data_IF_822306889483
#
_entry.id   IF_822306889483
#
_cell.length_a   1.000
_cell.length_b   1.000
_cell.length_c   1.000
_cell.angle_alpha   90.00
_cell.angle_beta   90.00
_cell.angle_gamma   90.00
#
_symmetry.space_group_name_H-M   'P 1'
#
loop_
_entity.id
_entity.type
_entity.pdbx_description
1 polymer ?
#
# COMPACT_ATOMS: atom_id res chain seq x y z
N UNK A 1 7.71 2.25 -23.71
CA UNK A 1 7.41 2.65 -22.17
C UNK A 1 7.57 2.02 -21.18
N UNK A 2 8.72 2.45 -20.16
CA UNK A 2 8.94 1.63 -18.48
C UNK A 2 7.44 1.51 -18.09
N UNK A 3 7.12 -0.02 -17.31
CA UNK A 3 6.24 -0.14 -16.78
C UNK A 3 5.97 0.27 -14.85
N UNK A 4 5.14 0.94 -15.23
CA UNK A 4 4.64 1.96 -13.64
C UNK A 4 4.99 0.73 -12.80
N UNK A 5 5.13 1.80 -11.15
CA UNK A 5 5.62 0.67 -9.85
C UNK A 5 3.92 0.07 -9.95
N UNK A 6 4.28 -1.24 -9.41
CA UNK A 6 2.80 -1.90 -9.27
C UNK A 6 2.62 -1.49 -7.78
N UNK A 7 1.86 -1.52 -7.23
CA UNK A 7 1.47 -1.11 -6.08
C UNK A 7 0.81 -1.49 -4.83
N UNK A 8 0.42 -2.34 -4.42
CA UNK A 8 -0.47 -3.03 -3.39
C UNK A 8 -1.69 -2.60 -3.19
N UNK A 9 -2.23 -2.88 -3.42
CA UNK A 9 -3.75 -2.09 -3.26
C UNK A 9 -4.91 -2.78 -2.88
N UNK A 10 -6.10 -2.51 -2.16
CA UNK A 10 -7.74 -2.89 -2.37
C UNK A 10 -8.32 -2.76 -3.24
N UNK A 11 -8.74 -2.91 -4.30
CA UNK A 11 -9.83 -2.55 -5.13
C UNK A 11 -11.37 -1.98 -4.23
N UNK A 12 -11.77 -0.56 -4.75
CA UNK A 12 -13.15 -0.83 -4.30
C UNK A 12 -14.16 -0.94 -5.53
N UNK A 13 -14.96 -1.86 -5.33
CA UNK A 13 -16.05 -2.33 -6.08
C UNK A 13 -17.00 -0.54 -5.83
N UNK A 14 -18.01 -1.03 -7.44
CA UNK A 14 -19.02 -0.42 -7.33
C UNK A 14 -20.06 -0.24 -6.42
N UNK A 15 -20.48 -1.32 -5.47
CA UNK A 15 -21.69 -0.96 -4.59
C UNK A 15 -20.60 -0.34 -3.57
N UNK A 16 -19.25 0.14 -3.34
CA UNK A 16 -18.29 0.50 -2.33
C UNK A 16 -17.89 -0.75 -1.54
N UNK A 17 -17.78 -1.92 -1.47
CA UNK A 17 -17.27 -2.78 -1.02
C UNK A 17 -16.25 -2.92 -1.21
N UNK A 18 -15.24 -3.64 -0.34
CA UNK A 18 -14.05 -4.15 -1.05
C UNK A 18 -13.73 -5.06 -1.70
N UNK A 19 -13.18 -5.25 -2.81
CA UNK A 19 -12.39 -6.52 -3.32
C UNK A 19 -11.62 -7.54 -2.66
N UNK A 20 -10.62 -8.42 -3.22
CA UNK A 20 -9.53 -9.26 -3.03
C UNK A 20 -8.33 -7.71 -3.19
N UNK A 21 -7.59 -8.31 -2.11
CA UNK A 21 -6.79 -7.17 -2.44
C UNK A 21 -5.55 -7.76 -3.41
N UNK A 22 -5.24 -6.77 -4.32
CA UNK A 22 -4.24 -7.05 -5.25
C UNK A 22 -3.63 -5.71 -5.96
N UNK A 23 -3.57 -4.97 -6.94
CA UNK A 23 -2.57 -4.43 -7.49
C UNK A 23 -3.08 -2.88 -7.95
N UNK A 24 -2.50 -1.95 -8.71
CA UNK A 24 -2.54 -1.18 -9.63
C UNK A 24 -1.10 -0.84 -9.99
N UNK A 25 -1.42 -0.10 -10.86
CA UNK A 25 0.22 0.16 -11.54
C UNK A 25 0.01 1.89 -11.72
N UNK A 26 0.77 2.32 -11.10
CA UNK A 26 1.89 3.62 -11.22
C UNK A 26 1.11 4.98 -11.84
N UNK A 27 1.18 4.52 -13.09
CA UNK A 27 1.29 5.09 -14.57
C UNK A 27 -0.46 5.19 -14.93
N UNK A 28 -1.18 4.25 -14.29
CA UNK A 28 -2.54 4.59 -14.62
C UNK A 28 -3.27 5.24 -13.36
N UNK A 29 -2.39 5.97 -12.79
CA UNK A 29 -3.09 6.51 -11.49
C UNK A 29 -3.30 8.46 -12.34
N UNK A 30 -4.65 8.89 -11.96
CA UNK A 30 -5.37 9.77 -12.65
C UNK A 30 -5.77 10.86 -11.17
N UNK A 31 -6.06 10.39 -10.40
CA UNK A 31 -6.32 11.16 -9.32
C UNK A 31 -5.97 10.19 -8.03
N UNK A 32 -5.71 11.12 -6.47
CA UNK A 32 -6.01 10.34 -5.06
C UNK A 32 -6.81 11.37 -4.47
N UNK A 33 -8.03 11.11 -3.73
CA UNK A 33 -8.37 11.56 -2.55
C UNK A 33 -8.14 10.93 -1.27
N UNK A 34 -8.51 11.54 -0.29
CA UNK A 34 -8.66 11.48 1.33
C UNK A 34 -10.10 10.86 1.46
N UNK A 35 -10.34 9.47 1.26
CA UNK A 35 -11.48 8.83 1.41
C UNK A 35 -12.03 8.87 2.97
N UNK A 36 -13.31 8.70 3.34
CA UNK A 36 -13.61 8.48 4.63
C UNK A 36 -14.57 7.37 4.79
N UNK A 37 -14.12 5.62 4.41
CA UNK A 37 -14.92 5.02 4.72
C UNK A 37 -16.05 4.58 5.80
N UNK A 38 -15.12 5.07 6.98
CA UNK A 38 -15.42 5.13 8.39
C UNK A 38 -15.21 6.49 9.32
N UNK A 39 -16.21 6.90 10.05
CA UNK A 39 -16.15 8.11 11.32
C UNK A 39 -14.61 7.92 12.01
N UNK A 40 -13.84 8.79 11.55
CA UNK A 40 -11.95 9.08 11.83
C UNK A 40 -11.24 8.54 11.26
N UNK A 41 -11.63 7.61 10.20
CA UNK A 41 -10.91 6.77 9.00
C UNK A 41 -10.43 7.31 7.91
N UNK A 42 -9.84 8.08 7.68
CA UNK A 42 -8.96 8.80 6.22
C UNK A 42 -8.24 7.87 5.73
N UNK A 43 -8.46 7.26 4.71
CA UNK A 43 -7.55 6.37 3.54
C UNK A 43 -7.26 6.66 2.24
N UNK A 44 -6.52 6.85 1.43
CA UNK A 44 -6.40 7.32 0.32
C UNK A 44 -6.94 6.74 -0.82
N UNK A 45 -7.73 7.26 -1.32
CA UNK A 45 -8.40 6.61 -2.82
C UNK A 45 -7.43 6.92 -4.04
N UNK A 46 -7.91 5.61 -4.40
CA UNK A 46 -6.67 6.31 -5.97
C UNK A 46 -6.98 5.72 -6.97
N UNK A 47 -7.77 6.31 -7.80
CA UNK A 47 -8.24 6.84 -8.92
C UNK A 47 -7.81 6.42 -10.00
N UNK A 48 -7.47 5.57 -11.01
CA UNK A 48 -6.80 5.07 -11.47
C UNK A 48 -7.91 4.84 -13.07
N UNK A 49 -7.03 4.92 -14.78
CA UNK A 49 -7.55 4.67 -15.91
C UNK A 49 -8.86 2.94 -15.90
N UNK A 50 -8.79 2.02 -14.46
CA UNK A 50 -8.39 0.78 -14.69
C UNK A 50 -9.55 0.69 -13.57
N UNK A 51 -9.85 1.46 -12.46
CA UNK A 51 -11.02 1.38 -11.32
C UNK A 51 -10.56 2.23 -9.99
N UNK A 52 -10.49 2.00 -9.06
CA UNK A 52 -10.69 2.69 -7.95
C UNK A 52 -10.07 1.47 -6.71
N UNK A 53 -8.98 1.91 -6.10
CA UNK A 53 -7.89 1.31 -5.18
C UNK A 53 -7.68 2.55 -4.31
N UNK A 54 -7.71 1.53 -2.69
CA UNK A 54 -7.10 1.48 -1.71
C UNK A 54 -6.12 1.03 -1.03
N UNK A 55 -5.69 1.58 0.19
CA UNK A 55 -4.54 0.78 0.46
C UNK A 55 -5.03 -0.22 1.53
N UNK A 56 -4.17 -1.49 1.99
CA UNK A 56 -4.85 -2.67 2.76
C UNK A 56 -4.78 -2.35 3.56
N UNK A 57 -5.56 -2.41 4.66
CA UNK A 57 -6.19 -1.65 6.22
C UNK A 57 -6.02 -2.91 6.94
N UNK A 58 -5.99 -4.34 6.41
CA UNK A 58 -5.75 -5.61 7.52
C UNK A 58 -4.96 -6.73 7.54
N UNK A 59 -4.29 -6.96 8.48
CA UNK A 59 -3.84 -8.99 7.84
C UNK A 59 -4.18 -9.33 7.07
N UNK A 60 -5.64 -9.52 6.46
CA UNK A 60 -6.43 -10.11 5.76
C UNK A 60 -6.03 -10.12 4.46
N UNK A 61 -6.56 -8.60 4.29
CA UNK A 61 -6.22 -7.92 2.79
C UNK A 61 -4.66 -7.99 2.53
N UNK A 62 -3.76 -8.04 3.34
CA UNK A 62 -2.31 -8.45 3.22
C UNK A 62 -2.14 -9.50 3.12
N UNK A 63 -2.52 -11.05 3.66
CA UNK A 63 -2.73 -12.04 3.13
C UNK A 63 -3.14 -12.70 2.21
N UNK A 64 -4.05 -11.92 1.38
CA UNK A 64 -4.73 -12.08 0.39
C UNK A 64 -4.24 -11.88 -0.87
N UNK A 65 -3.29 -10.46 -0.26
CA UNK A 65 -2.24 -9.44 -1.50
C UNK A 65 -1.27 -10.04 -1.30
N UNK A 66 -0.32 -10.68 -0.45
CA UNK A 66 0.51 -10.76 -0.61
C UNK A 66 1.07 -12.71 -0.28
N UNK A 67 0.97 -13.47 -1.79
CA UNK A 67 0.95 -14.94 -1.62
C UNK A 67 2.56 -15.65 -0.82
N UNK A 68 3.61 -15.15 -0.84
CA UNK A 68 4.94 -15.31 -0.22
C UNK A 68 4.57 -15.42 1.24
N UNK A 69 3.74 -14.67 2.06
CA UNK A 69 3.50 -14.49 3.17
C UNK A 69 2.36 -15.20 3.39
N UNK A 70 2.95 -16.21 4.78
CA UNK A 70 2.05 -17.31 5.61
C UNK A 70 1.81 -17.14 7.10
N UNK A 71 0.99 -17.32 7.91
CA UNK A 71 1.07 -17.08 8.95
C UNK A 71 1.68 -18.53 9.46
N UNK A 72 2.64 -18.63 10.36
CA UNK A 72 3.48 -19.30 11.02
C UNK A 72 3.01 -19.77 12.46
N UNK A 73 2.77 -18.84 13.43
CA UNK A 73 2.33 -19.28 14.58
C UNK A 73 1.59 -17.42 15.18
N UNK A 74 0.42 -17.37 15.04
CA UNK A 74 -0.53 -16.91 15.64
C UNK A 74 -0.83 -15.29 14.87
N UNK A 75 0.02 -14.07 15.05
CA UNK A 75 -0.70 -13.02 14.99
C UNK A 75 -0.08 -12.01 13.84
N UNK A 76 0.99 -13.06 13.01
CA UNK A 76 1.77 -12.09 11.64
C UNK A 76 1.70 -13.16 10.55
N UNK A 77 2.17 -12.48 9.63
CA UNK A 77 2.45 -13.01 8.36
C UNK A 77 3.73 -12.96 7.85
N UNK A 78 4.67 -14.06 7.69
CA UNK A 78 6.11 -14.25 7.46
C UNK A 78 6.82 -15.01 6.04
N UNK A 79 7.33 -13.76 5.74
CA UNK A 79 7.55 -13.78 4.33
C UNK A 79 8.63 -15.17 4.01
N UNK A 80 8.20 -15.91 3.61
CA UNK A 80 8.58 -17.19 3.37
C UNK A 80 9.76 -16.82 2.42
N UNK A 81 9.79 -16.35 1.30
CA UNK A 81 11.06 -16.10 0.49
C UNK A 81 12.29 -15.52 1.07
N UNK A 82 11.86 -14.99 2.30
CA UNK A 82 13.20 -14.12 2.87
C UNK A 82 13.98 -14.99 4.02
N UNK A 83 12.99 -16.29 4.47
CA UNK A 83 13.45 -17.27 5.24
C UNK A 83 15.27 -17.77 4.61
N UNK A 84 15.95 -18.03 5.73
CA UNK A 84 17.06 -18.93 5.34
C UNK A 84 16.99 -20.25 5.96
N UNK A 85 16.80 -20.54 7.38
CA UNK A 85 16.72 -21.84 7.61
C UNK A 85 15.73 -21.77 9.18
N UNK A 86 15.09 -22.96 9.59
CA UNK A 86 14.55 -23.46 10.61
C UNK A 86 15.53 -24.15 11.44
N UNK A 87 15.06 -23.76 13.15
CA UNK A 87 15.99 -24.45 14.28
C UNK A 87 14.52 -25.09 14.47
N UNK A 88 14.23 -25.65 14.96
CA UNK A 88 13.64 -26.86 15.96
C UNK A 88 14.18 -27.30 17.06
N UNK A 89 12.54 -27.14 17.92
CA UNK A 89 12.99 -26.84 19.68
C UNK A 89 12.36 -28.13 19.76
N UNK A 90 12.70 -28.52 20.95
CA UNK A 90 12.68 -29.76 21.85
C UNK A 90 11.26 -29.67 22.11
N UNK A 91 10.14 -28.89 22.13
CA UNK A 91 9.15 -28.98 22.66
C UNK A 91 8.31 -28.94 21.36
N UNK A 92 8.17 -29.32 19.91
CA UNK A 92 7.53 -29.11 18.89
C UNK A 92 7.04 -27.78 18.12
N UNK A 93 7.53 -26.89 18.57
CA UNK A 93 7.67 -25.31 18.02
C UNK A 93 8.99 -24.99 17.34
N UNK A 94 9.06 -24.41 16.78
CA UNK A 94 10.61 -23.96 15.88
C UNK A 94 10.56 -22.50 15.91
N UNK A 95 11.58 -22.00 15.30
CA UNK A 95 12.07 -20.38 15.15
C UNK A 95 12.13 -21.04 13.68
N UNK A 96 12.33 -19.75 12.85
CA UNK A 96 12.04 -19.62 11.36
C UNK A 96 13.59 -18.12 11.41
N UNK A 97 14.31 -18.49 10.49
CA UNK A 97 15.40 -17.11 10.59
C UNK A 97 15.62 -16.89 9.54
N UNK A 98 15.50 -15.28 9.23
CA UNK A 98 15.76 -14.87 8.53
C UNK A 98 17.09 -14.15 7.57
N UNK A 99 16.99 -14.44 6.22
CA UNK A 99 18.03 -14.01 5.75
C UNK A 99 19.04 -12.44 5.64
N UNK A 100 20.13 -12.57 6.44
CA UNK A 100 21.32 -11.52 6.38
C UNK A 100 20.46 -10.82 7.87
N UNK A 101 19.70 -11.26 8.51
CA UNK A 101 19.43 -10.52 10.11
C UNK A 101 19.33 -11.30 11.32
N UNK A 102 19.52 -11.53 12.44
CA UNK A 102 19.66 -12.09 13.59
C UNK A 102 17.73 -12.01 13.78
N UNK A 103 16.95 -11.92 13.15
CA UNK A 103 15.46 -11.76 13.52
C UNK A 103 15.02 -13.35 13.22
N UNK A 104 13.94 -13.48 14.23
CA UNK A 104 13.50 -15.18 14.02
C UNK A 104 12.18 -14.77 14.68
N UNK A 105 11.02 -15.67 13.43
CA UNK A 105 9.81 -15.60 14.09
C UNK A 105 9.75 -17.04 14.56
N UNK A 106 8.29 -17.40 15.28
CA UNK A 106 7.85 -18.67 15.88
C UNK A 106 7.24 -19.41 14.69
N UNK A 107 7.08 -20.39 14.91
CA UNK A 107 6.44 -21.43 13.55
C UNK A 107 6.06 -22.23 14.72
N UNK A 108 4.56 -22.91 14.64
CA UNK A 108 4.21 -24.11 15.58
C UNK A 108 4.08 -25.32 14.90
N UNK A 109 4.35 -26.24 15.61
CA UNK A 109 4.30 -27.78 15.30
C UNK A 109 3.26 -28.23 14.06
N UNK A 110 2.70 -27.74 13.87
CA UNK A 110 1.42 -27.69 12.82
C UNK A 110 2.01 -27.23 11.11
N UNK A 111 2.00 -25.97 11.00
CA UNK A 111 2.95 -25.45 10.18
C UNK A 111 4.65 -25.66 10.22
N UNK A 112 5.50 -25.99 11.11
CA UNK A 112 6.43 -26.84 11.03
C UNK A 112 6.57 -28.52 10.19
N UNK A 113 5.26 -28.72 10.24
CA UNK A 113 4.87 -30.50 10.21
C UNK A 113 4.63 -30.14 8.29
N UNK A 114 4.41 -28.91 7.89
CA UNK A 114 4.26 -28.40 6.88
C UNK A 114 5.32 -28.12 5.98
N UNK A 115 5.88 -27.16 6.85
CA UNK A 115 7.37 -26.60 6.16
C UNK A 115 7.52 -26.57 4.57
N UNK A 116 8.01 -27.59 4.35
CA UNK A 116 8.43 -28.57 2.64
C UNK A 116 7.01 -27.96 1.85
N UNK A 117 5.93 -28.00 1.98
CA UNK A 117 4.90 -27.56 1.51
C UNK A 117 4.79 -26.32 1.22
N UNK A 118 4.48 -25.37 2.83
CA UNK A 118 4.76 -23.86 2.55
C UNK A 118 5.98 -23.24 1.64
N UNK A 119 7.32 -23.60 1.93
CA UNK A 119 7.99 -23.51 1.04
C UNK A 119 8.20 -23.22 -0.34
N UNK A 120 7.77 -24.80 -0.42
CA UNK A 120 6.80 -25.10 -1.99
C UNK A 120 6.11 -24.11 -3.06
N UNK A 121 5.15 -23.75 -2.28
CA UNK A 121 4.05 -22.91 -2.51
C UNK A 121 4.35 -21.68 -2.34
N UNK A 122 5.05 -21.04 -1.81
CA UNK A 122 5.79 -19.24 -1.50
C UNK A 122 6.56 -19.52 -3.02
N UNK A 123 7.95 -20.83 -3.16
CA UNK A 123 8.40 -20.27 -4.08
C UNK A 123 8.34 -20.45 -5.43
N UNK A 124 6.89 -21.04 -5.95
CA UNK A 124 6.14 -21.19 -7.03
C UNK A 124 5.23 -19.93 -7.43
N UNK A 125 4.92 -19.13 -5.92
CA UNK A 125 4.26 -18.23 -6.31
C UNK A 125 4.59 -17.04 -7.58
N UNK A 126 4.15 -16.45 -7.88
CA UNK A 126 4.94 -15.10 -9.06
C UNK A 126 5.79 -14.53 -8.42
N UNK A 127 6.96 -14.48 -9.24
CA UNK A 127 7.59 -13.00 -8.26
C UNK A 127 7.23 -12.10 -7.35
N UNK A 128 8.06 -11.69 -6.09
CA UNK A 128 7.00 -10.26 -6.13
C UNK A 128 7.86 -9.28 -6.33
N UNK A 129 7.58 -8.53 -7.26
CA UNK A 129 8.23 -6.90 -7.76
C UNK A 129 7.19 -5.94 -7.12
N UNK A 130 6.15 -6.20 -6.00
CA UNK A 130 5.47 -4.89 -6.01
C UNK A 130 5.45 -4.18 -4.85
N UNK A 131 5.03 -3.18 -4.85
CA UNK A 131 5.61 -2.35 -3.76
C UNK A 131 4.37 -1.73 -2.64
N UNK A 132 4.36 -1.26 -1.59
CA UNK A 132 3.80 -0.76 -0.33
C UNK A 132 3.96 0.35 -0.70
N UNK A 133 2.89 1.28 -0.80
CA UNK A 133 2.46 2.67 -0.66
C UNK A 133 2.68 2.73 0.92
N UNK A 134 3.69 3.49 1.43
CA UNK A 134 3.74 3.50 2.95
C UNK A 134 4.73 4.47 3.22
N UNK A 135 5.04 4.89 4.44
CA UNK A 135 5.96 5.74 5.67
C UNK A 135 6.75 4.37 6.42
N UNK A 136 7.82 5.14 6.70
CA UNK A 136 8.61 4.33 7.71
C UNK A 136 8.40 4.73 9.41
N UNK A 137 8.67 3.87 10.26
CA UNK A 137 7.87 4.43 11.70
C UNK A 137 9.57 4.63 11.86
N UNK A 138 9.88 5.46 12.49
CA UNK A 138 11.40 6.24 13.36
C UNK A 138 11.38 5.85 14.61
N UNK A 139 10.62 6.69 15.41
CA UNK A 139 10.13 6.29 16.70
C UNK A 139 8.64 7.22 17.07
N UNK A 140 8.22 6.46 18.24
CA UNK A 140 6.84 7.41 18.58
C UNK A 140 5.81 7.76 18.30
N UNK A 141 4.91 8.36 16.71
CA UNK A 141 4.49 9.59 16.66
C UNK A 141 4.77 10.21 15.26
N UNK A 142 5.23 10.29 14.87
CA UNK A 142 5.67 10.65 13.54
C UNK A 142 6.80 9.39 12.60
N UNK A 143 5.79 9.21 11.27
CA UNK A 143 6.38 9.38 10.03
C UNK A 143 7.25 9.98 9.59
N UNK A 144 8.52 9.53 9.38
CA UNK A 144 9.89 9.93 8.96
C UNK A 144 9.72 10.56 7.00
N UNK A 145 9.49 9.54 6.76
CA UNK A 145 9.83 9.68 4.79
C UNK A 145 8.60 8.18 4.26
N UNK A 146 7.77 8.82 3.80
CA UNK A 146 6.94 8.37 2.47
C UNK A 146 7.50 7.68 1.29
N UNK A 147 7.04 6.88 0.73
CA UNK A 147 7.10 6.19 -0.67
C UNK A 147 6.87 5.10 -1.11
N UNK A 148 7.35 4.45 -1.67
CA UNK A 148 7.38 3.11 -2.27
C UNK A 148 8.36 1.64 -1.70
N UNK A 149 8.08 0.89 -0.95
CA UNK A 149 8.88 0.06 -0.38
C UNK A 149 8.67 -1.64 -1.13
N UNK A 150 9.45 -2.11 -1.65
CA UNK A 150 9.41 -3.26 -2.06
C UNK A 150 9.11 -4.49 -1.62
N UNK A 151 7.85 -5.26 -1.48
CA UNK A 151 7.31 -5.91 -0.73
C UNK A 151 8.61 -7.30 0.20
N UNK A 152 9.38 -7.47 -1.41
CA UNK A 152 10.16 -8.53 -1.35
C UNK A 152 11.39 -8.34 -0.23
N UNK A 153 11.26 -6.97 -0.11
CA UNK A 153 12.47 -6.79 1.20
C UNK A 153 12.14 -6.85 2.33
N UNK A 154 10.37 -7.79 2.62
CA UNK A 154 9.90 -7.78 3.74
C UNK A 154 10.22 -8.96 4.58
N UNK A 155 10.16 -8.99 5.59
CA UNK A 155 10.52 -9.97 6.41
C UNK A 155 9.43 -10.39 7.07
N UNK A 156 8.40 -9.83 7.49
CA UNK A 156 7.19 -9.59 8.09
C UNK A 156 6.12 -8.51 8.22
N UNK A 157 4.66 -8.96 8.14
CA UNK A 157 3.46 -8.43 8.40
C UNK A 157 3.03 -8.61 9.69
N UNK A 158 2.66 -7.52 10.53
CA UNK A 158 1.92 -7.65 11.94
C UNK A 158 0.54 -6.41 12.01
N UNK A 159 -0.12 -6.43 13.20
CA UNK A 159 -0.78 -4.94 13.30
C UNK A 159 -0.24 -4.43 14.35
N UNK A 160 -0.04 -3.17 13.85
CA UNK A 160 0.29 -2.54 14.59
C UNK A 160 -0.91 -1.01 15.00
N UNK A 161 -0.40 -0.48 16.10
CA UNK A 161 -1.89 0.68 16.91
C UNK A 161 -0.94 1.96 16.88
N UNK A 162 -1.05 2.26 15.70
CA UNK A 162 -0.53 3.90 15.94
C UNK A 162 -1.14 4.93 16.62
N UNK A 163 -2.03 4.44 17.24
CA UNK A 163 -3.37 5.38 17.98
C UNK A 163 -4.58 4.70 18.78
N UNK A 164 -4.49 4.29 20.03
CA UNK A 164 -5.63 3.52 20.78
C UNK A 164 -7.16 3.30 19.61
N UNK A 165 -6.75 1.97 19.64
CA UNK A 165 -8.18 1.26 18.83
C UNK A 165 -8.17 1.79 17.09
N UNK A 166 -6.95 1.84 16.50
CA UNK A 166 -6.86 1.76 15.18
C UNK A 166 -5.38 1.28 15.19
N UNK A 167 -5.85 0.15 14.62
CA UNK A 167 -4.71 -1.20 13.89
C UNK A 167 -4.36 -0.66 12.06
N UNK A 168 -3.60 -0.81 11.90
CA UNK A 168 -2.86 -0.94 10.49
C UNK A 168 -1.96 -1.80 10.10
N UNK A 169 -1.93 -2.34 9.33
CA UNK A 169 -0.17 -2.88 8.92
C UNK A 169 1.05 -2.93 9.22
N UNK A 170 1.82 -2.70 9.40
CA UNK A 170 2.90 -2.83 9.51
C UNK A 170 3.96 -3.88 9.16
N UNK A 171 5.12 -3.41 7.93
CA UNK A 171 5.69 -4.83 7.44
C UNK A 171 6.92 -4.09 7.82
N UNK A 172 7.89 -5.26 8.14
CA UNK A 172 8.94 -5.19 9.08
C UNK A 172 10.19 -6.19 8.03
N UNK A 173 11.35 -5.14 7.61
CA UNK A 173 12.21 -5.12 7.16
C UNK A 173 13.30 -5.05 7.60
N UNK A 174 13.91 -6.17 8.51
CA UNK A 174 15.47 -5.96 9.11
C UNK A 174 15.12 -5.20 10.84
N UNK A 175 16.02 -4.02 10.67
CA UNK A 175 16.03 -3.08 11.52
C UNK A 175 14.69 -1.96 11.78
N UNK A 176 14.09 -2.07 10.07
CA UNK A 176 13.40 -1.20 9.74
C UNK A 176 11.78 -1.38 9.75
N UNK A 177 11.10 -0.77 10.00
CA UNK A 177 9.44 -0.71 9.83
C UNK A 177 8.82 0.37 9.35
N UNK A 178 7.95 -0.67 8.62
CA UNK A 178 7.15 0.58 7.50
C UNK A 178 5.64 0.34 8.12
N UNK A 179 4.99 1.49 7.73
CA UNK A 179 3.35 1.52 8.00
C UNK A 179 2.84 2.20 6.60
N UNK A 180 1.45 1.78 6.23
CA UNK A 180 0.66 1.75 5.23
C UNK A 180 0.85 3.59 5.14
N UNK A 181 0.72 4.00 3.66
CA UNK A 181 0.47 5.62 3.74
C UNK A 181 -0.86 6.19 4.01
N UNK A 182 -1.35 6.98 4.71
CA UNK A 182 -2.59 7.11 5.06
C UNK A 182 -3.04 8.88 5.41
N UNK A 183 -1.90 9.63 5.27
CA UNK A 183 -2.35 10.58 4.93
C UNK A 183 -1.27 11.38 3.72
N UNK A 184 -2.61 12.50 3.38
CA UNK A 184 -2.35 13.42 2.45
C UNK A 184 -0.94 13.80 2.07
N UNK A 185 -0.12 14.04 3.54
CA UNK A 185 1.74 14.12 3.41
C UNK A 185 2.28 12.87 2.68
N UNK A 186 1.95 11.67 2.85
CA UNK A 186 2.00 10.73 2.41
C UNK A 186 1.50 10.60 1.28
N UNK A 187 0.64 11.22 0.64
CA UNK A 187 0.43 10.91 -0.98
C UNK A 187 1.15 11.92 -1.34
N UNK A 188 1.57 13.65 -0.77
CA UNK A 188 2.35 14.42 -1.79
C UNK A 188 3.88 14.11 -1.75
N UNK A 189 4.55 13.39 -0.76
CA UNK A 189 5.43 12.69 -0.77
C UNK A 189 6.23 11.63 -1.02
N UNK A 190 4.98 10.60 -1.99
CA UNK A 190 5.76 9.43 -2.27
C UNK A 190 4.74 9.61 -4.16
N UNK A 191 4.29 10.33 -3.75
CA UNK A 191 3.53 11.12 -5.07
C UNK A 191 3.85 12.83 -5.93
N UNK A 192 4.72 12.97 -5.66
CA UNK A 192 5.45 14.23 -5.98
C UNK A 192 5.42 15.18 -7.40
N UNK A 193 4.94 14.23 -8.06
CA UNK A 193 4.26 14.71 -9.59
C UNK A 193 2.91 14.98 -9.45
N UNK A 194 1.92 14.48 -8.89
CA UNK A 194 0.66 15.18 -8.60
C UNK A 194 0.55 16.69 -7.76
N UNK A 195 -0.58 16.92 -8.84
CA UNK A 195 -1.04 18.04 -8.81
C UNK A 195 -2.02 18.74 -7.56
N UNK A 196 -1.85 19.30 -6.42
CA UNK A 196 -3.00 19.73 -5.40
C UNK A 196 -4.22 20.19 -6.08
N UNK A 197 -5.09 19.59 -6.36
CA UNK A 197 -6.49 20.61 -7.52
C UNK A 197 -7.57 21.07 -6.71
N UNK A 198 -7.71 20.23 -5.37
CA UNK A 198 -8.61 20.69 -4.26
C UNK A 198 -8.46 20.01 -2.96
N UNK A 199 -9.13 20.43 -1.75
CA UNK A 199 -8.73 20.30 -0.44
C UNK A 199 -8.87 18.34 -0.59
N UNK A 200 -8.04 18.01 0.03
CA UNK A 200 -7.41 16.30 -0.21
C UNK A 200 -7.65 15.86 -1.27
N UNK A 201 -7.63 16.57 -2.55
CA UNK A 201 -7.56 16.29 -3.94
C UNK A 201 -6.01 16.08 -4.50
N UNK A 202 -5.22 15.31 -5.22
CA UNK A 202 -4.06 15.31 -5.61
C UNK A 202 -4.85 15.11 -7.27
N UNK A 203 -4.06 15.34 -8.29
CA UNK A 203 -3.91 14.78 -9.79
C UNK A 203 -2.99 14.63 -10.55
N UNK A 204 -3.06 14.16 -11.07
CA UNK A 204 -2.28 13.89 -12.24
C UNK A 204 -2.43 14.72 -13.43
N UNK A 205 -1.43 15.77 -14.27
CA UNK A 205 -1.35 16.45 -15.04
C UNK A 205 -1.12 16.29 -16.52
N UNK A 206 -0.72 14.99 -16.62
CA UNK A 206 -0.42 14.11 -17.47
C UNK A 206 -1.33 13.62 -18.41
N UNK A 207 -2.44 13.23 -17.53
CA UNK A 207 -3.55 12.66 -17.75
C UNK A 207 -5.53 13.72 -17.91
N UNK A 208 -4.79 14.41 -17.78
CA UNK A 208 -5.77 15.52 -18.22
C UNK A 208 -6.35 16.27 -19.50
N UNK A 209 -7.68 15.66 -20.13
CA UNK A 209 -7.89 15.78 -21.28
C UNK A 209 -8.83 17.24 -21.44
N UNK A 210 -9.31 17.29 -20.48
CA UNK A 210 -10.08 19.01 -20.19
C UNK A 210 -10.30 19.12 -18.73
N UNK A 211 -10.04 20.80 -19.02
CA UNK A 211 -10.66 21.55 -17.62
C UNK A 211 -11.62 22.57 -18.12
N UNK A 212 -12.76 22.49 -18.06
CA UNK A 212 -14.22 23.10 -18.09
C UNK A 212 -14.04 24.01 -16.70
N UNK A 213 -13.99 25.81 -17.12
CA UNK A 213 -13.99 26.59 -16.41
C UNK A 213 -15.37 26.72 -15.81
N UNK A 214 -15.16 27.25 -14.46
CA UNK A 214 -17.03 27.29 -13.67
C UNK A 214 -16.74 29.01 -13.05
N UNK A 215 -17.34 29.39 -12.52
CA UNK A 215 -17.80 30.32 -11.71
C UNK A 215 -16.91 29.93 -10.04
N UNK A 216 -16.63 28.51 -9.81
CA UNK A 216 -16.10 28.26 -8.40
C UNK A 216 -14.88 27.85 -9.22
N UNK A 217 -14.28 27.47 -9.80
CA UNK A 217 -12.90 27.13 -10.49
C UNK A 217 -12.71 26.15 -11.31
N UNK A 218 -12.85 24.87 -11.79
CA UNK A 218 -13.00 24.15 -13.06
C UNK A 218 -13.90 22.70 -12.90
N UNK A 219 -14.02 22.16 -13.65
CA UNK A 219 -14.14 20.74 -13.76
C UNK A 219 -13.36 20.19 -14.38
N UNK A 220 -12.58 19.11 -13.77
CA UNK A 220 -10.90 18.00 -14.40
C UNK A 220 -11.89 17.11 -14.72
N UNK A 221 -11.61 16.61 -15.79
CA UNK A 221 -11.80 15.20 -16.84
C UNK A 221 -10.31 14.33 -17.19
N UNK A 222 -10.33 13.47 -17.11
CA UNK A 222 -9.07 12.64 -17.56
C UNK A 222 -9.41 11.84 -18.55
N UNK A 223 -8.17 11.51 -19.48
CA UNK A 223 -8.41 10.41 -20.46
C UNK A 223 -8.18 8.85 -19.84
N UNK A 224 -8.82 8.36 -20.37
CA UNK A 224 -9.45 6.74 -20.12
C UNK A 224 -10.03 6.53 -18.87
N UNK A 225 -10.28 7.52 -18.36
CA UNK A 225 -11.50 7.57 -16.66
C UNK A 225 -12.65 7.82 -16.83
N UNK A 226 -13.52 7.59 -16.59
CA UNK A 226 -14.55 8.08 -16.05
C UNK A 226 -14.80 9.03 -14.77
N UNK A 227 -13.58 9.03 -13.78
CA UNK A 227 -13.29 9.82 -12.62
C UNK A 227 -13.43 11.74 -13.23
N UNK A 228 -13.95 12.32 -12.53
CA UNK A 228 -13.78 13.74 -12.76
C UNK A 228 -13.71 14.32 -11.68
N UNK A 229 -13.39 15.61 -11.20
CA UNK A 229 -12.97 16.31 -9.93
C UNK A 229 -13.08 17.72 -10.01
N UNK A 230 -13.09 18.63 -8.84
CA UNK A 230 -13.36 20.00 -9.01
C UNK A 230 -11.47 20.35 -8.77
N UNK A 231 -11.58 21.57 -9.61
CA UNK A 231 -10.29 22.28 -8.99
C UNK A 231 -10.62 23.91 -8.73
N UNK A 232 -9.72 23.94 -7.59
CA UNK A 232 -10.69 25.52 -6.87
C UNK A 232 -9.91 26.51 -7.67
N UNK A 233 -10.56 27.85 -7.73
CA UNK A 233 -10.06 28.42 -8.72
C UNK A 233 -8.82 28.86 -8.40
N UNK A 234 -8.13 29.41 -7.37
CA UNK A 234 -6.71 29.78 -7.40
C UNK A 234 -5.59 28.78 -7.45
N UNK A 235 -6.09 27.25 -8.05
CA UNK A 235 -5.06 26.51 -8.28
C UNK A 235 -4.97 26.23 -10.04
N UNK A 236 -6.48 26.96 -10.58
CA UNK A 236 -6.86 26.44 -11.84
C UNK A 236 -5.85 28.18 -12.37
N UNK A 237 -6.41 28.90 -11.78
CA UNK A 237 -5.03 30.25 -12.31
C UNK A 237 -3.90 30.33 -12.01
N UNK A 238 -3.32 29.24 -11.20
CA UNK A 238 -1.70 29.11 -10.79
C UNK A 238 -1.26 28.02 -12.51
N UNK A 239 -2.25 26.77 -12.86
CA UNK A 239 -1.53 26.32 -13.73
C UNK A 239 -1.53 27.00 -14.82
N UNK A 240 -2.89 27.98 -15.32
CA UNK A 240 -2.85 28.21 -16.19
C UNK A 240 -1.39 29.34 -16.43
N UNK A 241 -1.14 29.39 -15.61
CA UNK A 241 0.17 30.40 -15.58
C UNK A 241 1.80 29.27 -15.70
N UNK A 242 1.79 28.50 -15.29
CA UNK A 242 2.38 27.30 -15.55
C UNK A 242 2.46 26.97 -17.38
N UNK A 243 1.36 26.73 -18.52
CA UNK A 243 1.48 26.08 -19.28
C UNK A 243 1.37 27.58 -20.29
N UNK A 244 1.88 28.49 -20.06
CA UNK A 244 2.52 29.70 -20.84
C UNK A 244 3.65 29.95 -21.07
#
# INVERSE_FOLDING_TARGET
MEEGKRILATPLLDDNSLGDCSFFCENHLVAIELWKPKSNYHIPLFHTSHGRFTVPTTLHECSVGLPTFCNLDGSNLVNITQVDKIITGDYGGGQVVFKNHDIKESINSANLSRWKQIYADAMNADREFRYIFGSEIKVVGKAAVSGFFKVMNMHSVDMWEPKKNYYVPRFNSGDRSYTIGLTAQACREAFPYLYPAYKDTLINLDLVCEIESNAFGGLVRFEGSDFTCSMSHNKLKALKKLWK
#
